data_IF_346929637412
#
_entry.id   IF_346929637412
#
_cell.length_a   1.000
_cell.length_b   1.000
_cell.length_c   1.000
_cell.angle_alpha   90.00
_cell.angle_beta   90.00
_cell.angle_gamma   90.00
#
_symmetry.space_group_name_H-M   'P 1'
#
loop_
_entity.id
_entity.type
_entity.pdbx_description
1 polymer ?
#
# COMPACT_ATOMS: atom_id res chain seq x y z
N UNK A 1 11.11 1.71 -15.82
CA UNK A 1 11.20 2.39 -14.39
C UNK A 1 10.00 2.82 -14.24
N UNK A 2 9.11 3.00 -12.58
CA UNK A 2 7.70 2.93 -12.36
C UNK A 2 6.55 4.14 -13.13
N UNK A 3 5.77 4.04 -13.29
CA UNK A 3 5.11 5.14 -13.41
C UNK A 3 3.80 5.45 -12.43
N UNK A 4 4.05 7.05 -12.16
CA UNK A 4 2.31 6.83 -11.03
C UNK A 4 1.23 7.47 -12.10
N UNK A 5 0.54 6.97 -11.21
CA UNK A 5 -0.93 7.91 -12.22
C UNK A 5 -2.50 7.41 -11.42
N UNK A 6 -3.00 8.57 -10.17
CA UNK A 6 -3.96 8.35 -9.31
C UNK A 6 -4.20 7.24 -8.58
N UNK A 7 -2.51 7.26 -7.74
CA UNK A 7 -2.08 6.52 -6.48
C UNK A 7 -1.71 5.09 -7.08
N UNK A 8 -2.02 5.05 -8.23
CA UNK A 8 -1.09 3.82 -8.74
C UNK A 8 0.04 3.47 -9.33
N UNK A 9 0.69 2.73 -8.62
CA UNK A 9 2.27 2.28 -9.63
C UNK A 9 1.93 1.13 -10.55
N UNK A 10 2.26 2.10 -11.59
CA UNK A 10 2.29 0.79 -12.37
C UNK A 10 3.75 0.65 -13.07
N UNK A 11 3.85 -0.68 -13.26
CA UNK A 11 5.24 -1.16 -13.41
C UNK A 11 5.43 -1.43 -15.75
N UNK A 12 6.18 -0.87 -15.90
CA UNK A 12 6.42 -0.78 -17.56
C UNK A 12 7.64 -2.07 -18.05
N UNK A 13 8.17 -2.55 -16.66
CA UNK A 13 9.09 -4.43 -17.47
C UNK A 13 8.96 -4.59 -16.48
N UNK A 14 8.61 -6.54 -17.06
CA UNK A 14 8.40 -7.57 -15.61
C UNK A 14 9.44 -7.75 -14.95
N UNK A 15 9.26 -7.63 -13.38
CA UNK A 15 10.18 -7.97 -12.44
C UNK A 15 9.31 -8.26 -11.32
N UNK A 16 10.52 -8.65 -10.23
CA UNK A 16 9.67 -8.83 -8.73
C UNK A 16 9.78 -7.57 -8.40
N UNK A 17 8.83 -7.17 -7.29
CA UNK A 17 8.62 -5.79 -6.51
C UNK A 17 8.46 -6.05 -4.78
N UNK A 18 8.89 -5.46 -4.19
CA UNK A 18 8.52 -5.67 -2.83
C UNK A 18 8.01 -4.58 -2.41
N UNK A 19 6.18 -4.24 -1.83
CA UNK A 19 5.79 -3.31 -1.76
C UNK A 19 5.22 -3.51 -0.54
N UNK A 20 5.47 -1.95 0.52
CA UNK A 20 4.99 -1.63 1.81
C UNK A 20 4.33 -1.21 2.10
N UNK A 21 2.69 -1.38 2.73
CA UNK A 21 1.92 0.09 3.18
C UNK A 21 1.74 0.28 4.40
N UNK A 22 2.14 1.37 4.85
CA UNK A 22 1.72 1.52 6.84
C UNK A 22 0.48 2.87 7.08
N UNK A 23 -0.49 2.16 7.58
CA UNK A 23 -1.48 2.76 8.07
C UNK A 23 -1.62 3.62 9.74
N UNK A 24 -2.37 4.60 9.85
CA UNK A 24 -1.98 5.47 11.63
C UNK A 24 -3.18 5.51 11.66
N UNK A 25 -4.00 5.18 12.59
CA UNK A 25 -5.46 5.16 13.34
C UNK A 25 -5.87 4.00 12.96
N UNK A 26 -7.54 4.06 13.12
CA UNK A 26 -8.66 3.65 12.60
C UNK A 26 -8.70 3.14 11.38
N UNK A 27 -7.79 2.20 10.61
CA UNK A 27 -7.80 2.30 9.19
C UNK A 27 -7.88 0.54 8.79
N UNK A 28 -8.13 -0.17 7.65
CA UNK A 28 -8.36 -1.10 7.34
C UNK A 28 -7.96 -0.77 5.48
N UNK A 29 -7.12 -0.99 5.12
CA UNK A 29 -6.45 -0.73 3.74
C UNK A 29 -5.92 -1.98 2.92
N UNK A 30 -6.04 -2.39 1.77
CA UNK A 30 -5.05 -3.08 1.03
C UNK A 30 -5.06 -3.42 0.17
N UNK A 31 -3.65 -3.62 -0.17
CA UNK A 31 -3.23 -4.10 -1.41
C UNK A 31 -3.49 -4.43 -2.55
N UNK A 32 -3.76 -3.83 -3.77
CA UNK A 32 -4.26 -5.01 -4.87
C UNK A 32 -3.58 -5.10 -6.11
N UNK A 33 -3.40 -6.03 -6.40
CA UNK A 33 -3.09 -6.48 -8.28
C UNK A 33 -3.89 -6.55 -9.02
N UNK A 34 -3.86 -5.74 -10.45
CA UNK A 34 -5.10 -5.91 -11.09
C UNK A 34 -6.53 -6.17 -10.46
N UNK A 35 -7.26 -4.94 -9.59
CA UNK A 35 -8.19 -6.04 -9.05
C UNK A 35 -8.10 -6.81 -8.22
N UNK A 36 -7.30 -8.14 -7.79
CA UNK A 36 -6.89 -9.02 -7.19
C UNK A 36 -6.74 -8.43 -5.67
N UNK A 37 -7.18 -9.18 -4.33
CA UNK A 37 -6.26 -8.34 -3.10
C UNK A 37 -5.21 -9.05 -2.67
N UNK A 38 -4.42 -8.42 -2.55
CA UNK A 38 -3.13 -9.05 -2.40
C UNK A 38 -2.53 -9.39 -0.44
N UNK A 39 -2.54 -8.52 0.16
CA UNK A 39 -2.43 -8.31 1.53
C UNK A 39 -3.51 -7.09 1.83
N UNK A 40 -3.93 -7.37 3.53
CA UNK A 40 -5.02 -6.19 3.77
C UNK A 40 -3.88 -6.24 5.05
N UNK A 41 -4.07 -5.12 5.90
CA UNK A 41 -3.37 -3.80 7.20
C UNK A 41 -4.95 -3.25 7.28
N UNK A 42 -5.09 -3.85 8.83
CA UNK A 42 -6.21 -3.41 9.65
C UNK A 42 -5.31 -3.13 10.96
N UNK A 43 -5.99 -1.71 11.25
CA UNK A 43 -6.03 -1.34 12.65
C UNK A 43 -7.58 -0.70 13.44
N UNK A 44 -7.71 -1.21 14.68
CA UNK A 44 -8.16 -0.82 15.32
C UNK A 44 -8.04 0.23 16.81
N UNK A 45 -7.79 1.51 16.82
CA UNK A 45 -7.22 2.62 17.20
C UNK A 45 -8.48 2.41 18.41
N UNK A 46 -7.61 2.43 19.78
CA UNK A 46 -8.94 2.16 20.99
C UNK A 46 -8.63 3.74 21.36
N UNK A 47 -10.06 4.82 21.50
CA UNK A 47 -9.26 6.28 21.94
C UNK A 47 -8.33 6.46 23.10
N UNK A 48 -7.28 7.18 22.69
CA UNK A 48 -6.49 7.53 23.56
C UNK A 48 -4.99 7.00 23.39
N UNK A 49 -4.96 6.67 22.08
CA UNK A 49 -3.29 5.49 21.71
C UNK A 49 -3.47 6.02 20.58
N UNK A 50 -2.09 6.26 20.31
CA UNK A 50 -1.63 6.30 18.39
C UNK A 50 -1.37 4.68 18.11
N UNK A 51 -2.10 4.51 17.16
CA UNK A 51 -1.53 3.15 16.35
C UNK A 51 -0.82 3.17 15.19
N UNK A 52 -0.02 2.48 14.85
CA UNK A 52 0.10 2.12 13.44
C UNK A 52 0.59 0.55 13.29
N UNK A 53 -0.44 0.58 11.79
CA UNK A 53 -0.18 -0.86 11.19
C UNK A 53 0.37 -0.79 10.30
N UNK A 54 1.19 -2.03 9.14
CA UNK A 54 2.29 -2.31 8.02
C UNK A 54 2.44 -3.71 7.55
N UNK A 55 2.17 -3.50 6.47
CA UNK A 55 2.40 -5.04 5.76
C UNK A 55 2.86 -4.72 4.82
N UNK A 56 3.59 -5.74 4.28
CA UNK A 56 4.16 -6.04 2.61
C UNK A 56 4.62 -7.36 2.25
N UNK A 57 4.71 -7.12 0.49
CA UNK A 57 4.44 -8.44 -0.24
C UNK A 57 5.62 -8.23 -1.15
N UNK A 58 6.07 -9.59 -1.69
CA UNK A 58 6.50 -9.34 -2.84
C UNK A 58 5.94 -10.19 -4.02
N UNK A 59 5.77 -9.31 -4.90
CA UNK A 59 4.98 -9.93 -6.11
C UNK A 59 5.75 -9.59 -7.29
N UNK A 60 5.37 -10.91 -8.35
CA UNK A 60 6.00 -10.82 -9.33
C UNK A 60 4.81 -9.85 -10.06
N UNK A 61 5.63 -9.28 -11.06
CA UNK A 61 4.59 -8.51 -12.20
C UNK A 61 5.05 -8.34 -13.28
N UNK A 62 4.25 -8.51 -14.08
CA UNK A 62 4.65 -8.02 -15.76
C UNK A 62 4.19 -6.38 -16.21
N UNK A 63 4.65 -6.16 -17.62
CA UNK A 63 4.63 -5.00 -17.66
C UNK A 63 3.03 -4.60 -18.02
N UNK A 64 2.75 -3.63 -17.31
CA UNK A 64 1.44 -3.11 -17.65
C UNK A 64 0.41 -3.73 -16.58
N UNK A 65 0.61 -4.59 -15.14
CA UNK A 65 0.37 -4.97 -14.00
C UNK A 65 0.20 -3.23 -13.00
N UNK A 66 -0.63 -3.08 -12.71
CA UNK A 66 -1.19 -1.68 -11.84
C UNK A 66 -1.69 -2.89 -10.22
N UNK A 67 -0.39 -2.07 -9.29
CA UNK A 67 -0.85 -2.18 -8.21
C UNK A 67 -1.04 -0.79 -7.36
N UNK A 68 -1.88 -0.97 -6.21
CA UNK A 68 -2.60 0.06 -5.84
C UNK A 68 -3.18 -0.29 -4.33
N UNK A 69 -3.31 0.43 -3.71
CA UNK A 69 -4.08 0.63 -1.89
C UNK A 69 -5.37 0.96 -2.36
N UNK A 70 -6.34 -0.21 -1.72
CA UNK A 70 -7.38 0.76 -1.29
C UNK A 70 -8.03 0.43 -0.07
N UNK A 71 -8.40 1.64 0.32
CA UNK A 71 -9.07 1.84 1.72
C UNK A 71 -10.58 1.65 1.56
N UNK A 72 -10.83 0.81 3.27
CA UNK A 72 -12.12 -0.10 2.82
C UNK A 72 -13.18 0.92 3.48
N UNK A 73 -14.49 1.03 3.23
CA UNK A 73 -15.58 1.75 3.71
C UNK A 73 -16.00 1.77 5.23
N UNK A 74 -16.18 3.33 5.35
CA UNK A 74 -16.06 3.92 6.66
C UNK A 74 -14.70 3.61 7.58
N UNK A 75 -13.75 3.66 6.69
CA UNK A 75 -12.30 3.93 7.34
C UNK A 75 -11.84 5.29 6.81
N UNK A 76 -10.50 6.21 7.20
CA UNK A 76 -10.10 7.25 7.06
C UNK A 76 -8.33 6.95 7.23
N UNK A 77 -7.94 7.62 6.07
CA UNK A 77 -6.46 7.58 6.55
C UNK A 77 -6.13 8.99 7.00
N UNK A 78 -5.62 8.90 8.26
CA UNK A 78 -5.40 10.13 8.97
C UNK A 78 -4.03 10.98 8.35
N UNK A 79 -3.68 12.41 8.22
CA UNK A 79 -2.71 12.74 8.10
C UNK A 79 -2.91 13.59 8.86
N UNK A 80 -1.70 13.91 9.89
CA UNK A 80 -1.71 15.10 10.86
C UNK A 80 -0.31 15.95 10.70
N UNK A 81 -0.35 17.14 10.55
CA UNK A 81 0.63 18.33 9.85
C UNK A 81 2.00 18.15 11.03
N UNK A 82 2.31 17.37 11.98
CA UNK A 82 3.08 17.18 12.72
C UNK A 82 3.60 15.67 12.91
N UNK A 83 3.46 14.38 12.70
CA UNK A 83 4.23 13.65 13.00
C UNK A 83 2.53 11.74 12.44
N UNK A 84 1.75 12.34 11.59
CA UNK A 84 0.80 11.18 11.26
C UNK A 84 1.13 11.32 9.51
N UNK A 85 1.75 10.04 9.27
CA UNK A 85 2.76 9.61 8.25
C UNK A 85 1.62 8.24 7.60
N UNK A 86 0.43 7.94 6.53
CA UNK A 86 0.52 7.19 6.21
C UNK A 86 1.49 6.56 4.72
N UNK A 87 2.29 5.70 4.77
CA UNK A 87 3.25 5.57 3.49
C UNK A 87 2.86 4.25 2.71
N UNK A 88 3.11 4.23 1.70
CA UNK A 88 3.02 3.41 0.26
C UNK A 88 3.91 3.37 -0.33
N UNK A 89 5.11 2.87 -0.52
CA UNK A 89 6.21 2.47 -1.18
C UNK A 89 6.44 1.22 -1.67
N UNK A 90 7.78 1.18 -2.73
CA UNK A 90 8.02 0.24 -3.53
C UNK A 90 9.22 -0.09 -4.05
N UNK A 91 10.28 -0.92 -4.58
CA UNK A 91 11.01 -1.41 -5.23
C UNK A 91 11.37 -2.48 -6.03
N UNK A 92 12.27 -2.69 -6.49
CA UNK A 92 12.58 -3.59 -7.49
C UNK A 92 13.42 -4.20 -6.84
N UNK A 93 13.47 -6.05 -6.77
CA UNK A 93 14.29 -6.95 -5.94
C UNK A 93 14.70 -7.57 -6.76
N UNK A 94 14.70 -7.90 -8.31
CA UNK A 94 14.81 -8.62 -9.38
C UNK A 94 14.38 -8.46 -10.82
N UNK A 95 15.37 -7.90 -11.98
CA UNK A 95 15.00 -8.20 -13.26
C UNK A 95 14.74 -9.84 -13.64
N UNK A 96 13.80 -9.81 -14.19
CA UNK A 96 13.31 -11.47 -14.58
C UNK A 96 13.55 -11.13 -16.44
#
# INVERSE_FOLDING_TARGET
MWKEKFGKLELKVPQCAKIVNAIRDKAKVSLFKNGDRVVTTYDHAVSGTGHSAGNSAVLRLEAGDNVYLRLWGRTTVYEDSQLGQTTFSGFLVSPT
#
